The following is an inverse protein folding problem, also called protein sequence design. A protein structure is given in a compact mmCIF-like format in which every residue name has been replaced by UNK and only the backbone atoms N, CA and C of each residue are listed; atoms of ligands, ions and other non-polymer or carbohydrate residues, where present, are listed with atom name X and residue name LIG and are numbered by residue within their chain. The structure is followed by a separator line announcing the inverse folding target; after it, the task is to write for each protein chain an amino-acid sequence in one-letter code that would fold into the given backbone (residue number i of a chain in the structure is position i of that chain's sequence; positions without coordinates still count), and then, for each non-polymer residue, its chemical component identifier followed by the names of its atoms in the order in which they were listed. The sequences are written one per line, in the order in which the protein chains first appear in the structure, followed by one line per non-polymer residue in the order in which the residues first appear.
data_IF_496597516563
#
_entry.id   IF_496597516563
#
_cell.length_a   1.000
_cell.length_b   1.000
_cell.length_c   1.000
_cell.angle_alpha   90.00
_cell.angle_beta   90.00
_cell.angle_gamma   90.00
#
_symmetry.space_group_name_H-M   'P 1'
#
loop_
_entity.id
_entity.type
_entity.pdbx_description
1 polymer ?
#
# COMPACT_ATOMS: atom_id res chain seq x y z
N UNK A 1 19.36 23.12 -7.85
CA UNK A 1 19.25 22.62 -6.61
C UNK A 1 17.67 23.68 -6.26
N UNK A 2 16.69 23.04 -6.75
CA UNK A 2 15.32 23.11 -6.01
C UNK A 2 14.83 22.20 -4.85
N UNK A 3 14.77 22.95 -3.46
CA UNK A 3 14.25 22.46 -2.60
C UNK A 3 12.46 22.08 -3.06
N UNK A 4 11.74 21.42 -2.90
CA UNK A 4 10.53 21.02 -3.07
C UNK A 4 10.15 20.59 -1.38
N UNK A 5 9.55 21.53 -0.40
CA UNK A 5 9.17 21.15 0.58
C UNK A 5 7.63 20.60 0.99
N UNK A 6 7.78 19.21 1.09
CA UNK A 6 6.45 19.01 1.26
C UNK A 6 5.60 19.66 2.38
N UNK A 7 4.73 21.04 2.27
CA UNK A 7 4.16 21.59 3.11
C UNK A 7 3.13 20.33 3.91
N UNK A 8 3.16 19.67 4.86
CA UNK A 8 2.13 19.82 5.87
C UNK A 8 0.90 20.39 6.12
N UNK A 9 -0.52 20.98 5.45
CA UNK A 9 -1.12 21.89 5.99
C UNK A 9 -2.30 21.24 6.81
N UNK A 10 -2.04 20.82 8.36
CA UNK A 10 -2.82 20.31 9.08
C UNK A 10 -4.10 21.67 9.33
N UNK A 11 -5.15 21.60 8.90
CA UNK A 11 -6.08 22.47 8.87
C UNK A 11 -6.92 22.28 9.92
N UNK A 12 -6.67 22.22 10.94
CA UNK A 12 -7.16 22.68 12.59
C UNK A 12 -9.27 23.72 12.12
N UNK A 13 -10.04 23.54 11.48
CA UNK A 13 -10.78 24.17 11.52
C UNK A 13 -12.09 23.66 12.99
N UNK A 14 -12.12 24.96 14.12
CA UNK A 14 -12.63 24.56 15.04
C UNK A 14 -13.69 25.55 14.78
N UNK A 15 -14.95 24.79 14.44
CA UNK A 15 -16.13 25.25 14.45
C UNK A 15 -17.19 24.38 14.74
N UNK A 16 -18.05 24.37 15.43
CA UNK A 16 -18.97 23.30 16.21
C UNK A 16 -20.27 22.99 15.30
N UNK A 17 -20.56 21.68 15.57
CA UNK A 17 -22.04 21.12 15.94
C UNK A 17 -23.33 21.30 14.57
N UNK A 18 -23.27 20.54 13.72
CA UNK A 18 -24.46 20.06 13.20
C UNK A 18 -24.42 19.07 12.82
N UNK A 19 -25.26 17.97 12.68
CA UNK A 19 -25.51 16.60 12.69
C UNK A 19 -25.54 16.72 10.68
N UNK A 20 -24.82 15.89 10.16
CA UNK A 20 -24.83 15.38 8.99
C UNK A 20 -23.69 14.15 8.56
N UNK A 21 -24.19 13.31 8.59
CA UNK A 21 -23.14 11.94 8.20
C UNK A 21 -23.17 12.42 6.83
N UNK A 22 -21.64 13.11 6.08
CA UNK A 22 -21.09 13.60 5.38
C UNK A 22 -19.51 12.88 5.84
N UNK A 23 -19.53 11.50 5.40
CA UNK A 23 -18.50 10.78 5.15
C UNK A 23 -17.57 11.75 3.78
N UNK A 24 -16.62 12.30 4.68
CA UNK A 24 -15.43 13.26 4.04
C UNK A 24 -14.66 12.04 3.48
N UNK A 25 -15.43 12.03 2.39
CA UNK A 25 -14.33 11.38 0.77
C UNK A 25 -13.39 11.99 0.55
N UNK A 26 -12.64 12.14 1.67
CA UNK A 26 -10.89 12.50 1.79
C UNK A 26 -10.50 11.39 0.74
N UNK A 27 -10.33 11.73 -0.59
CA UNK A 27 -9.55 10.87 -1.51
C UNK A 27 -8.07 10.54 -1.11
N UNK A 28 -8.47 9.46 -0.67
CA UNK A 28 -7.21 8.47 0.07
C UNK A 28 -6.57 7.51 -0.98
N UNK A 29 -6.63 8.05 -2.11
CA UNK A 29 -5.84 7.30 -2.90
C UNK A 29 -4.20 7.55 -2.84
N UNK A 30 -3.17 6.26 -2.75
CA UNK A 30 -2.10 6.04 -2.83
C UNK A 30 -1.23 7.27 -3.64
N UNK A 31 -0.26 7.97 -2.84
CA UNK A 31 0.11 9.11 -4.22
C UNK A 31 0.75 7.95 -5.03
N UNK A 32 0.80 8.59 -6.22
CA UNK A 32 1.52 7.99 -7.52
C UNK A 32 2.89 7.81 -7.05
N UNK A 33 3.43 6.84 -7.28
CA UNK A 33 5.20 6.38 -7.33
C UNK A 33 5.54 6.56 -8.18
N UNK A 34 6.37 7.52 -8.73
CA UNK A 34 7.13 7.18 -9.98
C UNK A 34 8.73 6.13 -10.27
N UNK A 35 8.60 4.72 -10.57
CA UNK A 35 9.82 3.78 -10.62
C UNK A 35 10.90 4.19 -10.62
N UNK A 36 11.52 5.56 -10.99
CA UNK A 36 12.92 5.77 -10.99
C UNK A 36 13.05 6.42 -9.55
N UNK A 37 12.28 6.77 -8.37
CA UNK A 37 12.52 7.19 -7.22
C UNK A 37 12.60 5.43 -6.33
N UNK A 38 12.46 4.73 -6.81
CA UNK A 38 12.72 3.79 -6.04
C UNK A 38 14.14 2.62 -6.47
N UNK A 39 14.87 2.75 -5.02
CA UNK A 39 16.04 2.03 -4.96
C UNK A 39 15.76 0.47 -5.53
N UNK A 40 14.71 0.07 -4.64
CA UNK A 40 14.95 -1.44 -4.26
C UNK A 40 13.30 -1.69 -3.86
N UNK A 41 13.17 -3.24 -4.33
CA UNK A 41 11.43 -3.39 -3.72
C UNK A 41 12.46 -4.99 -3.01
N UNK A 42 11.98 -5.15 -1.47
CA UNK A 42 12.04 -6.47 -0.89
C UNK A 42 10.55 -7.09 -0.88
N UNK A 43 10.17 -8.20 -1.19
CA UNK A 43 9.37 -8.87 -1.08
C UNK A 43 9.63 -9.79 -0.22
N UNK A 44 8.06 -9.66 0.92
CA UNK A 44 8.82 -10.92 2.15
C UNK A 44 7.26 -11.37 2.73
N UNK A 45 7.00 -12.64 3.36
CA UNK A 45 5.96 -13.05 3.21
C UNK A 45 5.88 -14.67 3.91
N UNK A 46 4.71 -15.25 4.02
CA UNK A 46 4.52 -16.63 4.46
C UNK A 46 3.26 -17.47 3.83
N UNK A 47 3.48 -18.43 3.30
CA UNK A 47 2.33 -19.31 2.70
C UNK A 47 1.88 -20.10 4.09
N UNK A 48 2.31 -19.83 5.17
CA UNK A 48 1.18 -20.51 6.08
C UNK A 48 2.05 -21.78 6.87
N UNK A 49 2.34 -22.38 6.05
CA UNK A 49 3.19 -23.76 6.29
C UNK A 49 4.49 -23.26 7.45
N UNK A 50 5.07 -24.94 8.08
CA UNK A 50 5.86 -24.99 8.28
C UNK A 50 7.43 -23.88 8.35
N UNK A 51 7.71 -23.93 7.02
CA UNK A 51 9.19 -23.48 6.23
C UNK A 51 8.33 -22.84 5.46
N UNK A 52 7.21 -21.88 5.35
CA UNK A 52 6.42 -21.35 4.55
C UNK A 52 6.91 -19.90 4.65
N UNK A 53 7.91 -18.87 5.30
CA UNK A 53 8.36 -17.68 4.74
C UNK A 53 9.06 -17.40 3.59
N UNK A 54 9.28 -16.13 2.70
CA UNK A 54 10.19 -16.11 2.09
C UNK A 54 10.79 -15.17 2.17
N UNK A 55 11.87 -14.23 1.83
CA UNK A 55 12.65 -12.82 1.46
C UNK A 55 13.46 -12.94 -0.22
N UNK A 56 13.24 -12.14 -0.69
CA UNK A 56 13.57 -11.78 -1.72
C UNK A 56 13.79 -10.36 -2.33
N UNK A 57 14.54 -9.61 -3.30
CA UNK A 57 14.27 -8.12 -3.79
C UNK A 57 13.65 -8.55 -5.23
N UNK A 58 13.43 -7.28 -5.82
CA UNK A 58 13.17 -7.29 -7.10
C UNK A 58 13.75 -6.98 -8.05
N UNK A 59 13.83 -7.87 -9.15
CA UNK A 59 14.89 -7.18 -10.63
C UNK A 59 14.16 -5.78 -10.78
N UNK A 60 15.11 -4.97 -11.48
CA UNK A 60 14.74 -3.77 -11.34
C UNK A 60 13.46 -3.47 -12.83
N UNK A 61 13.56 -4.93 -13.66
CA UNK A 61 11.98 -4.91 -14.52
C UNK A 61 10.61 -5.31 -13.59
N UNK A 62 10.79 -5.73 -12.47
CA UNK A 62 9.86 -6.27 -11.71
C UNK A 62 9.69 -4.86 -10.74
N UNK A 63 9.84 -3.96 -10.57
CA UNK A 63 9.90 -2.91 -9.79
C UNK A 63 9.06 -1.68 -10.64
N UNK A 64 9.50 -1.83 -12.59
CA UNK A 64 8.21 -1.40 -13.07
C UNK A 64 7.49 -1.78 -13.05
N UNK A 65 7.54 -3.25 -13.17
CA UNK A 65 5.98 -3.76 -13.44
C UNK A 65 4.75 -3.73 -11.99
N UNK A 66 5.57 -3.62 -10.75
CA UNK A 66 5.04 -3.88 -9.74
C UNK A 66 4.33 -2.18 -9.14
N UNK A 67 5.19 -1.26 -9.77
CA UNK A 67 5.00 0.12 -9.83
C UNK A 67 3.74 0.65 -10.03
N UNK A 68 3.70 0.00 -11.77
CA UNK A 68 2.66 0.22 -12.39
C UNK A 68 1.42 -0.52 -12.07
N UNK A 69 1.46 -1.49 -11.17
CA UNK A 69 0.42 -2.39 -11.03
C UNK A 69 -0.34 -1.65 -9.51
N UNK A 70 0.56 -1.19 -8.67
CA UNK A 70 0.33 -0.65 -7.23
C UNK A 70 -0.04 1.04 -7.28
N UNK A 71 0.32 1.48 -8.99
CA UNK A 71 -0.44 3.24 -8.96
C UNK A 71 -1.71 2.91 -9.29
N UNK A 72 -2.61 1.87 -9.28
CA UNK A 72 -3.34 1.62 -9.86
C UNK A 72 -4.69 0.97 -8.38
N UNK A 73 -4.22 0.56 -7.36
CA UNK A 73 -5.06 0.75 -6.14
C UNK A 73 -5.64 1.86 -6.01
N UNK A 74 -6.67 1.50 -5.31
CA UNK A 74 -7.67 2.32 -4.91
C UNK A 74 -8.10 2.26 -3.45
N UNK A 75 -7.65 2.97 -2.41
CA UNK A 75 -7.75 3.00 -0.88
C UNK A 75 -9.40 3.63 -0.66
N UNK A 76 -9.65 2.96 -0.25
CA UNK A 76 -11.44 3.10 0.76
C UNK A 76 -10.97 3.52 1.70
N UNK A 77 -12.36 3.00 2.84
CA UNK A 77 -12.34 3.78 4.22
C UNK A 77 -11.09 3.30 5.33
N UNK A 78 -10.84 3.40 6.22
CA UNK A 78 -10.18 2.76 7.43
C UNK A 78 -10.71 1.69 8.03
N UNK A 79 -9.96 0.57 7.83
CA UNK A 79 -10.85 -0.56 8.77
C UNK A 79 -9.99 -0.68 9.95
N UNK A 80 -10.83 -1.24 10.79
CA UNK A 80 -9.97 -1.95 12.54
C UNK A 80 -9.13 -3.03 12.51
N UNK A 81 -7.75 -2.73 12.61
CA UNK A 81 -7.00 -4.10 12.28
C UNK A 81 -7.64 -5.66 12.93
N UNK A 82 -8.52 -5.31 14.18
CA UNK A 82 -9.16 -6.73 14.32
C UNK A 82 -9.86 -7.34 13.45
N UNK A 83 -10.66 -6.85 12.31
CA UNK A 83 -11.03 -6.79 11.40
C UNK A 83 -10.61 -7.48 9.81
N UNK A 84 -9.49 -6.85 9.69
CA UNK A 84 -8.77 -7.28 9.00
C UNK A 84 -7.60 -8.20 9.47
N UNK A 85 -6.99 -8.57 10.37
CA UNK A 85 -6.34 -9.27 10.75
C UNK A 85 -6.66 -11.06 10.26
N UNK A 86 -5.67 -11.31 9.55
CA UNK A 86 -5.85 -12.86 8.71
C UNK A 86 -4.92 -13.81 9.49
N UNK A 87 -5.36 -15.32 9.94
CA UNK A 87 -4.07 -15.75 10.18
C UNK A 87 -3.91 -16.80 8.87
N UNK A 88 -3.61 -16.06 7.92
CA UNK A 88 -3.17 -16.96 6.59
C UNK A 88 -2.13 -16.64 6.13
N UNK A 89 -2.22 -17.34 4.59
CA UNK A 89 -0.49 -16.48 3.96
C UNK A 89 -0.97 -14.54 3.77
N UNK A 90 0.32 -14.57 3.80
CA UNK A 90 0.69 -12.36 4.14
C UNK A 90 1.89 -12.45 3.02
N UNK A 91 1.66 -11.40 2.24
CA UNK A 91 2.75 -11.16 1.56
C UNK A 91 3.08 -8.93 1.65
N UNK A 92 4.38 -8.83 2.25
CA UNK A 92 4.89 -7.85 2.33
C UNK A 92 5.89 -6.97 1.61
N UNK A 93 5.31 -6.02 0.95
CA UNK A 93 6.27 -5.32 -0.30
C UNK A 93 7.22 -4.20 0.94
N UNK A 94 8.28 -4.05 0.82
CA UNK A 94 8.68 -2.37 1.55
C UNK A 94 9.88 -2.30 0.58
N UNK A 95 9.28 -1.59 -0.02
CA UNK A 95 9.47 -0.09 -1.09
C UNK A 95 10.40 0.83 -0.59
N UNK A 96 11.74 0.77 -0.95
CA UNK A 96 13.06 1.74 -0.22
C UNK A 96 13.04 2.74 -1.52
N UNK A 97 13.13 3.88 -1.31
CA UNK A 97 13.16 4.72 -2.00
C UNK A 97 14.43 5.47 -2.09
N UNK A 98 15.08 6.13 -3.37
CA UNK A 98 16.53 6.67 -3.22
C UNK A 98 16.45 8.08 -2.24
N UNK A 99 15.49 8.30 -1.72
CA UNK A 99 15.71 9.29 -0.82
C UNK A 99 16.28 8.67 0.64
N UNK A 100 16.42 7.36 0.67
CA UNK A 100 16.58 6.45 1.74
C UNK A 100 14.89 6.69 3.05
N UNK A 101 13.59 6.72 2.43
CA UNK A 101 12.46 6.30 2.63
C UNK A 101 11.75 5.35 2.82
N UNK A 102 11.18 4.53 3.26
CA UNK A 102 10.36 3.83 3.12
C UNK A 102 8.93 3.25 3.12
N UNK A 103 8.62 2.94 2.21
CA UNK A 103 6.68 2.31 2.44
C UNK A 103 6.56 0.36 2.62
N UNK A 104 5.98 0.21 3.79
CA UNK A 104 6.08 -1.23 3.53
C UNK A 104 4.30 -1.05 3.56
N UNK A 105 4.05 -2.01 2.28
CA UNK A 105 2.27 -2.55 2.36
C UNK A 105 2.32 -3.62 1.95
N UNK A 106 0.59 -4.16 2.85
CA UNK A 106 0.42 -5.45 2.54
C UNK A 106 -0.89 -5.66 1.94
N UNK A 107 -0.65 -5.83 0.60
CA UNK A 107 -2.08 -6.29 -0.43
C UNK A 107 -2.62 -7.58 0.02
N UNK A 108 -4.38 -7.56 0.40
CA UNK A 108 -4.90 -8.74 0.96
C UNK A 108 -6.36 -7.73 0.58
N UNK A 109 -7.55 -8.29 1.09
CA UNK A 109 -9.06 -8.18 1.10
C UNK A 109 -8.79 -6.79 1.70
N UNK A 110 -8.43 -6.29 2.50
CA UNK A 110 -7.28 -5.01 3.19
C UNK A 110 -6.77 -4.54 2.71
N UNK A 111 -5.85 -3.75 2.44
CA UNK A 111 -5.34 -3.05 1.82
C UNK A 111 -4.13 -2.60 2.98
N UNK A 112 -3.09 -2.97 3.55
CA UNK A 112 -2.15 -2.62 4.34
C UNK A 112 -1.18 -1.13 3.84
N UNK A 113 -1.21 -0.05 4.62
CA UNK A 113 -0.17 1.01 4.30
C UNK A 113 0.45 1.14 5.66
N UNK A 114 1.55 1.15 5.75
CA UNK A 114 2.81 0.82 6.94
C UNK A 114 1.77 0.10 7.99
N UNK A 115 1.06 0.52 9.05
CA UNK A 115 0.31 -0.01 10.28
C UNK A 115 -1.24 0.29 10.18
N UNK A 116 -1.75 0.93 8.65
CA UNK A 116 -2.98 1.36 8.58
C UNK A 116 -3.60 0.40 7.45
N UNK A 117 -4.73 -0.67 8.19
CA UNK A 117 -5.66 -1.30 6.70
C UNK A 117 -6.49 -0.42 6.59
N UNK A 118 -6.64 -0.97 5.12
CA UNK A 118 -8.04 0.01 4.24
C UNK A 118 -9.15 -0.79 3.48
N UNK A 119 -10.01 -0.37 3.09
CA UNK A 119 -10.93 -1.06 2.34
C UNK A 119 -9.98 -0.72 1.04
N UNK A 120 -9.53 -2.16 0.12
CA UNK A 120 -9.10 -2.13 -1.25
C UNK A 120 -10.56 -1.75 -2.36
N UNK A 121 -11.09 -0.64 -2.63
CA UNK A 121 -12.03 -1.12 -3.59
C UNK A 121 -12.49 -1.35 -4.46
N UNK A 122 -11.18 -1.59 -5.58
CA UNK A 122 -10.95 -1.91 -6.90
C UNK A 122 -10.16 -3.34 -6.54
N UNK A 123 -10.15 -4.10 -5.65
CA UNK A 123 -10.20 -5.26 -5.40
C UNK A 123 -10.14 -6.76 -6.51
N UNK A 124 -11.71 -6.60 -6.34
CA UNK A 124 -12.36 -7.69 -7.62
C UNK A 124 -11.35 -7.59 -8.85
N UNK A 125 -11.22 -6.00 -9.20
CA UNK A 125 -10.67 -5.61 -10.20
C UNK A 125 -8.74 -6.21 -10.75
N UNK A 126 -8.43 -5.96 -9.53
CA UNK A 126 -6.32 -5.86 -9.44
C UNK A 126 -6.15 -7.33 -8.41
N UNK A 127 -7.28 -7.85 -8.04
CA UNK A 127 -6.44 -8.57 -7.02
C UNK A 127 -5.83 -10.19 -7.96
N UNK A 128 -6.38 -10.31 -8.57
CA UNK A 128 -5.88 -11.47 -9.76
C UNK A 128 -4.60 -10.65 -10.63
N UNK A 129 -4.32 -10.19 -10.72
CA UNK A 129 -3.11 -9.12 -11.03
C UNK A 129 -1.91 -9.02 -10.53
N UNK A 130 -2.13 -8.98 -9.09
CA UNK A 130 -1.52 -9.42 -7.80
C UNK A 130 -0.96 -10.54 -7.90
N UNK A 131 -1.83 -11.47 -7.82
CA UNK A 131 -1.40 -12.89 -7.69
C UNK A 131 -0.55 -13.67 -8.90
N UNK A 132 -1.04 -13.11 -9.97
CA UNK A 132 0.03 -12.91 -11.35
C UNK A 132 1.18 -12.83 -11.59
N UNK A 133 1.26 -11.34 -10.55
CA UNK A 133 2.36 -10.99 -10.69
C UNK A 133 3.26 -11.88 -9.38
N UNK A 134 2.77 -11.96 -8.62
CA UNK A 134 3.74 -13.12 -7.52
C UNK A 134 3.66 -14.41 -7.93
N UNK A 135 2.93 -15.03 -8.94
CA UNK A 135 2.73 -16.46 -9.57
C UNK A 135 4.17 -16.81 -10.29
N UNK A 136 4.87 -15.63 -10.68
CA UNK A 136 5.82 -15.62 -11.91
C UNK A 136 7.30 -15.85 -11.54
N UNK A 137 7.22 -16.53 -9.99
CA UNK A 137 8.37 -16.66 -8.91
C UNK A 137 8.42 -18.51 -9.38
#
# INVERSE_FOLDING_TARGET
MKKIGIVLLILISLTGTLLGCGKQDVNKDLESIDASEIKQIEHTGTTGGKDGNFSYSFSDKEVVEFIDLLNQVKLGDIVDENKALSSGAVSYYTIYFATDETLTISPGKYFEVEDTYYEFDNYDELWDEFIVFNSIK
#
